data_IF_638755536345
#
_entry.id   IF_638755536345
#
_cell.length_a   1.000
_cell.length_b   1.000
_cell.length_c   1.000
_cell.angle_alpha   90.00
_cell.angle_beta   90.00
_cell.angle_gamma   90.00
#
_symmetry.space_group_name_H-M   'P 1'
#
loop_
_entity.id
_entity.type
_entity.pdbx_description
1 polymer ?
#
# COMPACT_ATOMS: atom_id res chain seq x y z
N UNK A 1 17.75 2.69 6.19
CA UNK A 1 16.84 3.53 6.36
C UNK A 1 16.17 3.47 4.33
N UNK A 2 15.99 2.88 3.52
CA UNK A 2 16.43 3.18 2.17
C UNK A 2 14.77 2.23 1.37
N UNK A 3 14.23 1.07 2.49
CA UNK A 3 13.46 0.27 1.84
C UNK A 3 11.86 0.99 1.52
N UNK A 4 11.81 2.33 1.97
CA UNK A 4 10.36 2.56 1.65
C UNK A 4 10.07 3.99 0.83
N UNK A 5 11.71 4.03 0.14
CA UNK A 5 11.51 5.47 -0.68
C UNK A 5 11.31 5.03 -1.93
N UNK A 6 10.10 5.99 -2.71
CA UNK A 6 9.75 5.18 -3.74
C UNK A 6 10.49 5.46 -5.39
N UNK A 7 12.21 6.17 -4.73
CA UNK A 7 13.18 5.80 -5.85
C UNK A 7 13.45 4.19 -5.32
N UNK A 8 13.14 3.71 -5.01
CA UNK A 8 13.80 2.34 -4.95
C UNK A 8 13.26 1.52 -5.68
N UNK A 9 13.21 0.86 -7.12
CA UNK A 9 12.50 0.79 -8.11
C UNK A 9 12.81 -1.08 -7.61
N UNK A 10 11.73 -1.66 -7.26
CA UNK A 10 12.13 -3.68 -7.90
C UNK A 10 11.57 -3.91 -9.32
N UNK A 11 11.37 -3.27 -10.02
CA UNK A 11 11.12 -4.04 -11.73
C UNK A 11 10.19 -2.79 -12.32
N UNK A 12 10.45 -2.94 -13.90
CA UNK A 12 9.17 -1.72 -14.22
C UNK A 12 8.60 -2.79 -15.09
N UNK A 13 7.26 -2.22 -15.25
CA UNK A 13 6.14 -3.08 -15.63
C UNK A 13 5.46 -2.26 -17.14
N UNK A 14 5.80 -2.70 -18.07
CA UNK A 14 5.61 -1.70 -19.43
C UNK A 14 5.52 -0.32 -19.50
N UNK A 15 7.05 0.17 -19.08
CA UNK A 15 7.91 1.06 -18.98
C UNK A 15 7.04 2.47 -17.63
N UNK A 16 6.69 1.38 -16.73
CA UNK A 16 6.33 2.30 -15.39
C UNK A 16 7.14 1.62 -14.10
N UNK A 17 8.19 2.27 -14.22
CA UNK A 17 8.94 2.06 -12.56
C UNK A 17 8.47 1.85 -11.76
N UNK A 18 8.00 0.71 -11.11
CA UNK A 18 7.32 0.18 -9.80
C UNK A 18 8.16 0.08 -8.20
N UNK A 19 7.81 0.52 -7.42
CA UNK A 19 8.93 0.72 -5.89
C UNK A 19 8.24 -0.62 -5.44
N UNK A 20 9.64 -0.93 -4.25
CA UNK A 20 8.77 -2.27 -3.21
C UNK A 20 7.87 -1.27 -2.51
N UNK A 21 7.13 -0.24 -2.18
CA UNK A 21 6.84 0.25 -1.23
C UNK A 21 5.29 -0.20 -2.27
N UNK A 22 5.18 0.55 -3.62
CA UNK A 22 3.82 0.21 -4.24
C UNK A 22 3.65 -1.22 -4.39
N UNK A 23 4.77 -2.00 -4.61
CA UNK A 23 4.76 -3.52 -4.71
C UNK A 23 3.49 -4.05 -3.89
N UNK A 24 4.19 -3.76 -2.68
CA UNK A 24 3.87 -4.59 -1.41
C UNK A 24 2.60 -3.83 -1.22
N UNK A 25 2.40 -2.64 -1.35
CA UNK A 25 1.05 -2.18 -0.92
C UNK A 25 -0.31 -2.86 -1.94
N UNK A 26 0.26 -2.90 -3.22
CA UNK A 26 -0.90 -3.34 -4.30
C UNK A 26 -0.81 -4.81 -3.81
N UNK A 27 0.13 -5.37 -3.51
CA UNK A 27 -0.16 -6.86 -3.00
C UNK A 27 -1.02 -7.04 -1.91
N UNK A 28 -0.50 -6.46 -0.69
CA UNK A 28 -1.08 -6.55 0.57
C UNK A 28 -2.93 -6.37 0.42
N UNK A 29 -2.89 -5.16 -0.17
CA UNK A 29 -4.37 -4.68 -0.58
C UNK A 29 -5.48 -5.86 -1.30
N UNK A 30 -4.49 -6.35 -2.67
CA UNK A 30 -5.32 -7.65 -3.11
C UNK A 30 -5.59 -8.41 -2.39
N UNK A 31 -4.18 -9.51 -1.84
CA UNK A 31 -4.83 -10.29 -0.53
C UNK A 31 -5.40 -9.95 0.72
N UNK A 32 -5.81 -8.85 1.00
CA UNK A 32 -7.14 -8.01 2.01
C UNK A 32 -8.03 -8.16 1.33
N UNK A 33 -8.32 -7.66 0.52
CA UNK A 33 -9.56 -8.00 -0.57
C UNK A 33 -10.18 -9.24 -0.60
N UNK A 34 -9.43 -10.26 -1.05
CA UNK A 34 -9.62 -11.27 -1.05
C UNK A 34 -9.36 -12.18 0.39
N UNK A 35 -9.16 -12.06 1.20
CA UNK A 35 -9.19 -12.14 2.49
C UNK A 35 -11.02 -12.04 2.86
N UNK A 36 -11.07 -10.67 2.85
CA UNK A 36 -12.18 -10.04 3.04
C UNK A 36 -13.52 -10.93 2.48
N UNK A 37 -13.12 -11.38 0.77
CA UNK A 37 -14.49 -11.78 0.54
C UNK A 37 -14.88 -13.08 0.26
N UNK A 38 -13.93 -13.92 1.70
CA UNK A 38 -13.75 -15.06 2.36
C UNK A 38 -14.19 -14.95 3.60
N UNK A 39 -14.45 -13.92 4.29
CA UNK A 39 -15.01 -13.32 5.45
C UNK A 39 -13.97 -13.74 6.52
N UNK A 40 -12.34 -13.84 5.98
CA UNK A 40 -11.74 -14.17 7.03
C UNK A 40 -11.11 -13.32 7.98
N UNK A 41 -11.00 -13.23 9.10
CA UNK A 41 -10.42 -12.45 10.36
C UNK A 41 -9.15 -11.94 9.99
N UNK A 42 -7.73 -12.38 9.06
CA UNK A 42 -7.02 -12.37 8.58
C UNK A 42 -7.16 -11.17 7.57
N UNK A 43 -8.50 -10.40 6.86
CA UNK A 43 -8.35 -9.21 6.23
C UNK A 43 -8.10 -8.11 6.74
N UNK A 44 -8.10 -8.06 8.13
CA UNK A 44 -8.31 -6.77 9.03
C UNK A 44 -6.57 -6.47 9.05
N UNK A 45 -5.97 -7.41 9.81
CA UNK A 45 -4.25 -7.23 10.23
C UNK A 45 -3.49 -7.05 8.36
N UNK A 46 -4.33 -7.41 7.07
CA UNK A 46 -3.52 -7.10 6.00
C UNK A 46 -4.38 -5.61 5.43
N UNK A 47 -5.57 -5.57 5.47
CA UNK A 47 -6.09 -4.29 5.72
C UNK A 47 -5.20 -3.06 6.24
N UNK A 48 -4.70 -3.25 7.38
CA UNK A 48 -4.01 -2.16 8.34
C UNK A 48 -2.88 -1.97 7.76
N UNK A 49 -1.97 -2.99 7.20
CA UNK A 49 -0.66 -3.10 6.59
C UNK A 49 -0.73 -2.17 5.60
N UNK A 50 -1.86 -2.92 4.37
CA UNK A 50 -2.61 -2.00 3.74
C UNK A 50 -2.18 -0.57 3.69
N UNK A 51 -3.41 -0.18 4.58
CA UNK A 51 -3.56 1.13 4.47
C UNK A 51 -2.53 2.19 5.02
N UNK A 52 -1.28 1.94 5.74
CA UNK A 52 0.13 2.32 6.40
C UNK A 52 1.12 2.36 5.30
N UNK A 53 1.10 1.24 4.14
CA UNK A 53 1.82 1.51 3.32
C UNK A 53 1.54 2.41 2.50
N UNK A 54 0.64 2.44 2.00
CA UNK A 54 -0.19 3.57 1.55
C UNK A 54 0.13 5.02 1.57
N UNK A 55 -0.17 5.08 3.02
CA UNK A 55 -0.39 6.10 3.47
C UNK A 55 1.37 6.71 3.66
N UNK A 56 2.29 6.41 3.57
CA UNK A 56 3.39 6.48 3.02
C UNK A 56 4.12 6.54 1.70
N UNK A 57 3.50 5.77 1.18
CA UNK A 57 3.18 6.42 -0.96
C UNK A 57 2.65 7.41 -1.01
N UNK A 58 1.58 7.96 -0.47
CA UNK A 58 1.20 9.23 -0.58
C UNK A 58 1.68 10.93 -0.20
N UNK A 59 2.39 10.20 1.44
CA UNK A 59 3.26 11.20 1.75
C UNK A 59 4.19 11.85 0.64
N UNK A 60 5.06 11.14 0.07
CA UNK A 60 6.15 11.12 -0.88
C UNK A 60 6.05 11.32 -2.07
N UNK A 61 4.36 10.65 -2.85
CA UNK A 61 3.76 11.97 -4.18
C UNK A 61 2.89 13.02 -3.68
N UNK A 62 3.26 13.26 -2.16
CA UNK A 62 2.44 14.65 -1.87
C UNK A 62 1.20 14.81 -2.29
N UNK A 63 0.17 13.61 -2.28
CA UNK A 63 -1.01 13.94 -2.69
C UNK A 63 -1.71 13.63 -1.15
N UNK A 64 -2.08 14.82 -0.48
CA UNK A 64 -2.55 14.43 0.54
C UNK A 64 -3.56 14.41 1.01
N UNK A 65 -4.71 14.20 -0.18
CA UNK A 65 -5.96 14.01 -0.03
C UNK A 65 -6.21 12.97 0.58
N UNK A 66 -5.60 11.85 0.00
CA UNK A 66 -5.49 10.29 -0.16
C UNK A 66 -4.77 9.87 0.63
N UNK A 67 -3.26 10.58 1.09
CA UNK A 67 -3.07 10.31 2.50
C UNK A 67 -3.74 10.13 3.92
N UNK A 68 -4.80 11.45 4.04
CA UNK A 68 -5.59 11.80 5.13
C UNK A 68 -6.78 10.50 4.90
N UNK A 69 -7.15 10.13 3.67
CA UNK A 69 -7.99 8.88 3.64
C UNK A 69 -7.59 7.61 4.10
N UNK A 70 -6.85 7.39 3.98
CA UNK A 70 -5.96 6.33 4.54
C UNK A 70 -5.95 6.29 6.46
N UNK A 71 -5.78 7.76 6.98
CA UNK A 71 -5.84 7.76 8.18
C UNK A 71 -7.05 7.48 8.34
N UNK A 72 -8.34 7.91 7.70
CA UNK A 72 -9.43 7.78 8.44
C UNK A 72 -9.49 5.76 8.07
N UNK A 73 -8.86 5.00 7.05
CA UNK A 73 -9.91 3.94 7.21
C UNK A 73 -8.62 2.95 8.33
N UNK A 74 -7.80 3.92 8.95
CA UNK A 74 -6.78 3.37 9.96
C UNK A 74 -8.04 3.21 11.23
N UNK A 75 -8.69 4.26 11.85
CA UNK A 75 -9.49 4.87 13.05
C UNK A 75 -10.55 3.66 13.11
#
# INVERSE_FOLDING_TARGET
MYLFDIKQIFFTLWGYPMSYLEFFGTVAGGLAVWLSARANVWSWPLGLVNVTLFFFLFFQVQLYPDMLLQVFFFI
#
